data_IF_503547212735
#
_entry.id   IF_503547212735
#
_cell.length_a   1.000
_cell.length_b   1.000
_cell.length_c   1.000
_cell.angle_alpha   90.00
_cell.angle_beta   90.00
_cell.angle_gamma   90.00
#
_symmetry.space_group_name_H-M   'P 1'
#
loop_
_entity.id
_entity.type
_entity.pdbx_description
1 polymer ?
#
# COMPACT_ATOMS: atom_id res chain seq x y z
N UNK A 1 19.06 12.39 -1.03
CA UNK A 1 19.12 10.93 -0.75
C UNK A 1 19.45 10.08 -2.16
N UNK A 2 20.36 9.38 -2.24
CA UNK A 2 20.43 8.49 -3.27
C UNK A 2 19.08 7.38 -3.32
N UNK A 3 18.84 7.02 -4.81
CA UNK A 3 17.97 6.21 -4.31
C UNK A 3 18.13 4.47 -3.37
N UNK A 4 19.86 4.23 -3.67
CA UNK A 4 19.75 3.31 -2.95
C UNK A 4 20.24 3.66 -1.57
N UNK A 5 20.40 4.56 -0.72
CA UNK A 5 20.31 4.84 0.16
C UNK A 5 19.01 4.73 0.97
N UNK A 6 17.86 5.20 0.28
CA UNK A 6 16.64 5.06 0.29
C UNK A 6 16.10 4.01 0.64
N UNK A 7 16.41 2.65 -0.56
CA UNK A 7 16.12 1.66 -0.50
C UNK A 7 16.27 0.53 1.00
N UNK A 8 17.90 0.88 1.20
CA UNK A 8 18.90 0.51 2.26
C UNK A 8 17.90 0.99 3.53
N UNK A 9 17.64 2.21 3.78
CA UNK A 9 17.03 2.31 4.59
C UNK A 9 15.38 2.02 5.38
N UNK A 10 14.39 2.09 4.15
CA UNK A 10 13.31 1.49 4.26
C UNK A 10 13.30 -0.38 4.57
N UNK A 11 14.11 -0.75 3.39
CA UNK A 11 14.58 -2.25 3.95
C UNK A 11 14.83 -2.59 5.66
N UNK A 12 16.01 -1.84 6.08
CA UNK A 12 16.39 -1.73 6.99
C UNK A 12 15.16 -1.34 8.48
N UNK A 13 14.26 -0.36 8.06
CA UNK A 13 13.31 -0.28 8.87
C UNK A 13 12.33 -1.69 8.80
N UNK A 14 12.07 -1.74 7.19
CA UNK A 14 11.42 -2.78 7.54
C UNK A 14 11.91 -4.29 7.96
N UNK A 15 12.89 -4.23 8.07
CA UNK A 15 13.40 -5.85 8.72
C UNK A 15 13.50 -5.96 10.44
N UNK A 16 13.66 -4.13 10.78
CA UNK A 16 13.54 -4.03 12.28
C UNK A 16 11.83 -4.49 12.93
N UNK A 17 10.97 -3.74 12.09
CA UNK A 17 10.01 -4.08 12.24
C UNK A 17 9.32 -5.31 12.35
N UNK A 18 9.92 -5.80 11.14
CA UNK A 18 9.74 -7.69 10.99
C UNK A 18 9.96 -8.61 12.01
N UNK A 19 11.28 -8.06 12.65
CA UNK A 19 12.23 -8.96 13.56
C UNK A 19 11.19 -8.23 15.33
N UNK A 20 10.52 -7.43 15.23
CA UNK A 20 9.78 -6.79 16.24
C UNK A 20 8.41 -7.02 16.10
N UNK A 21 7.73 -7.47 15.24
CA UNK A 21 6.82 -8.38 14.69
C UNK A 21 6.74 -9.72 15.56
N UNK A 22 7.68 -10.18 14.47
CA UNK A 22 8.11 -11.79 15.06
C UNK A 22 8.12 -12.17 16.42
N UNK A 23 8.90 -11.17 17.39
CA UNK A 23 9.75 -11.45 18.57
C UNK A 23 8.28 -11.09 19.80
N UNK A 24 7.46 -10.16 19.43
CA UNK A 24 6.57 -9.67 20.44
C UNK A 24 5.06 -9.14 19.92
N UNK A 25 4.50 -9.52 18.43
CA UNK A 25 3.34 -9.11 18.62
C UNK A 25 2.80 -10.19 17.77
N UNK A 26 3.60 -11.24 16.51
CA UNK A 26 3.23 -12.81 16.03
C UNK A 26 1.79 -12.53 15.01
N UNK A 27 1.72 -10.97 14.70
CA UNK A 27 0.79 -11.15 13.70
C UNK A 27 1.20 -11.43 12.66
N UNK A 28 0.22 -11.68 11.69
CA UNK A 28 0.64 -11.76 9.92
C UNK A 28 1.62 -10.16 9.52
N UNK A 29 2.84 -11.01 9.06
CA UNK A 29 4.02 -10.32 8.80
C UNK A 29 3.71 -8.76 8.01
N UNK A 30 2.66 -8.75 7.07
CA UNK A 30 2.32 -7.35 6.61
C UNK A 30 1.37 -6.71 7.45
N UNK A 31 0.56 -7.16 8.41
CA UNK A 31 -0.54 -6.64 9.44
C UNK A 31 0.43 -6.02 10.15
N UNK A 32 1.46 -6.89 10.66
CA UNK A 32 2.37 -6.28 11.97
C UNK A 32 3.03 -5.22 11.21
N UNK A 33 3.98 -4.81 10.52
CA UNK A 33 4.58 -4.02 9.84
C UNK A 33 3.55 -2.71 9.33
N UNK A 34 2.72 -3.04 8.81
CA UNK A 34 1.63 -2.05 8.60
C UNK A 34 1.61 -1.15 9.91
N UNK A 35 1.12 -1.98 10.96
CA UNK A 35 1.01 -1.19 12.35
C UNK A 35 1.74 -0.73 13.02
N UNK A 36 3.04 -1.07 13.01
CA UNK A 36 4.34 -0.84 13.50
C UNK A 36 4.73 1.08 13.05
N UNK A 37 4.24 0.64 11.20
CA UNK A 37 5.18 1.80 10.67
C UNK A 37 4.19 2.73 10.75
N UNK A 38 2.72 2.83 11.17
CA UNK A 38 1.61 3.88 11.87
C UNK A 38 1.69 3.89 13.03
N UNK A 39 2.40 3.34 14.13
CA UNK A 39 3.05 3.80 15.35
C UNK A 39 3.72 4.62 15.76
N UNK A 40 4.88 4.18 14.50
CA UNK A 40 5.80 4.87 14.13
C UNK A 40 5.49 6.00 13.89
N UNK A 41 4.85 6.58 12.63
CA UNK A 41 4.49 7.93 12.03
C UNK A 41 3.67 8.87 13.35
N UNK A 42 3.13 7.81 13.80
CA UNK A 42 2.38 9.34 14.93
C UNK A 42 2.99 9.36 15.96
N UNK A 43 3.89 8.94 16.60
CA UNK A 43 5.11 8.68 17.62
C UNK A 43 6.01 9.95 17.19
N UNK A 44 6.46 10.29 15.55
CA UNK A 44 7.18 11.07 15.26
C UNK A 44 6.07 12.52 15.37
N UNK A 45 5.12 12.62 15.11
CA UNK A 45 3.69 13.47 15.13
C UNK A 45 4.06 13.71 16.64
N UNK A 46 3.56 13.12 17.70
CA UNK A 46 3.90 13.22 18.98
C UNK A 46 4.66 13.89 19.60
N UNK A 47 6.00 13.42 19.42
CA UNK A 47 7.29 13.84 19.46
C UNK A 47 7.70 15.33 19.33
N UNK A 48 6.71 15.91 17.82
CA UNK A 48 6.97 17.67 17.39
C UNK A 48 6.23 18.28 18.54
N UNK A 49 4.76 17.72 18.65
CA UNK A 49 3.93 18.28 19.06
C UNK A 49 4.75 18.76 20.76
N UNK A 50 5.43 17.83 21.46
CA UNK A 50 6.20 17.93 22.65
C UNK A 50 7.57 18.55 22.81
N UNK A 51 7.88 19.53 21.35
CA UNK A 51 8.61 20.59 21.46
C UNK A 51 9.99 19.20 20.99
N UNK A 52 10.24 18.77 20.51
CA UNK A 52 10.73 17.70 20.19
C UNK A 52 11.24 18.47 18.38
N UNK A 53 12.01 19.20 17.62
CA UNK A 53 12.52 19.32 16.36
C UNK A 53 12.81 18.26 15.46
N UNK A 54 11.92 17.19 15.30
CA UNK A 54 11.32 16.13 14.84
C UNK A 54 11.45 16.79 12.98
N UNK A 55 10.54 17.41 13.05
CA UNK A 55 10.53 18.26 11.16
C UNK A 55 11.67 18.76 10.88
N UNK A 56 12.74 19.57 11.63
CA UNK A 56 13.89 20.35 11.03
C UNK A 56 15.23 19.14 10.88
N UNK A 57 14.88 18.38 11.35
CA UNK A 57 16.29 16.87 11.53
C UNK A 57 16.00 15.80 10.53
N UNK A 58 14.58 15.77 10.11
CA UNK A 58 14.33 14.88 9.15
C UNK A 58 13.66 14.76 7.80
N UNK A 59 13.04 16.53 7.92
CA UNK A 59 12.42 17.07 6.97
C UNK A 59 13.56 17.52 5.61
N UNK A 60 14.66 17.61 5.81
CA UNK A 60 15.55 17.55 4.66
C UNK A 60 15.64 16.03 4.04
N UNK A 61 15.78 15.14 4.79
CA UNK A 61 15.47 13.80 4.55
C UNK A 61 14.24 13.28 4.12
N UNK A 62 13.17 13.50 4.33
CA UNK A 62 12.14 13.31 3.92
C UNK A 62 11.61 14.08 2.56
N UNK A 63 12.21 15.45 2.20
CA UNK A 63 12.05 15.91 1.32
C UNK A 63 12.36 15.53 -0.48
N UNK A 64 13.42 14.88 0.00
CA UNK A 64 14.11 14.58 -1.29
C UNK A 64 13.80 13.09 -1.47
N UNK A 65 12.40 12.17 -1.11
CA UNK A 65 12.12 11.13 -1.69
C UNK A 65 10.74 11.27 -2.01
N UNK A 66 11.13 11.05 -3.68
CA UNK A 66 9.95 10.79 -4.72
C UNK A 66 9.63 9.19 -3.95
N UNK A 67 8.19 9.15 -3.03
CA UNK A 67 7.77 7.93 -3.02
C UNK A 67 7.25 7.30 -4.06
N UNK A 68 6.52 7.98 -5.26
CA UNK A 68 5.66 7.58 -6.25
C UNK A 68 6.26 7.28 -6.91
N UNK A 69 7.25 7.77 -7.55
CA UNK A 69 8.29 7.25 -8.83
C UNK A 69 9.41 6.27 -8.12
N UNK A 70 9.50 5.76 -6.92
CA UNK A 70 10.05 4.56 -6.55
C UNK A 70 9.03 3.41 -6.78
N UNK A 71 7.99 3.69 -5.76
CA UNK A 71 7.20 2.93 -6.03
C UNK A 71 6.65 2.21 -7.24
N UNK A 72 6.26 3.26 -8.10
CA UNK A 72 5.08 2.77 -9.10
C UNK A 72 6.22 2.51 -10.71
N UNK A 73 7.73 3.33 -10.55
CA UNK A 73 8.35 3.04 -11.85
C UNK A 73 9.00 1.72 -11.47
N UNK A 74 9.52 2.01 -9.70
CA UNK A 74 11.10 1.18 -9.88
C UNK A 74 10.21 -0.24 -9.01
N UNK A 75 9.60 0.17 -7.88
CA UNK A 75 9.29 -1.39 -7.17
C UNK A 75 8.27 -2.19 -7.75
N UNK A 76 7.07 -1.57 -8.38
CA UNK A 76 5.94 -2.73 -8.84
C UNK A 76 6.06 -3.80 -9.90
N UNK A 77 6.85 -2.85 -11.00
CA UNK A 77 7.65 -3.97 -11.96
C UNK A 77 8.07 -4.79 -11.46
N UNK A 78 9.36 -4.76 -10.97
CA UNK A 78 10.01 -5.75 -10.43
C UNK A 78 8.79 -6.93 -9.44
N UNK A 79 8.10 -6.52 -8.80
CA UNK A 79 7.08 -7.22 -7.76
C UNK A 79 6.15 -8.10 -8.60
N UNK A 80 5.33 -7.26 -10.09
CA UNK A 80 4.91 -8.21 -10.86
C UNK A 80 5.72 -9.09 -11.29
N UNK A 81 7.06 -8.96 -12.37
CA UNK A 81 7.61 -9.91 -12.96
C UNK A 81 7.82 -11.05 -12.06
N UNK A 82 8.22 -11.10 -10.78
CA UNK A 82 8.51 -11.79 -9.57
C UNK A 82 7.35 -12.62 -9.41
N UNK A 83 5.86 -11.93 -9.37
CA UNK A 83 5.21 -12.83 -9.84
C UNK A 83 4.40 -13.72 -10.83
N UNK A 84 4.24 -12.87 -11.27
CA UNK A 84 4.69 -13.70 -13.14
C UNK A 84 5.64 -15.05 -13.13
N UNK A 85 6.97 -14.78 -12.88
CA UNK A 85 7.93 -15.93 -12.46
C UNK A 85 6.94 -16.76 -11.58
N UNK A 86 5.97 -16.91 -10.62
CA UNK A 86 5.72 -18.00 -9.82
C UNK A 86 4.48 -19.26 -10.78
N UNK A 87 3.98 -18.30 -11.91
CA UNK A 87 2.97 -18.83 -11.84
C UNK A 87 3.24 -19.68 -12.88
N UNK A 88 2.60 -20.94 -13.16
CA UNK A 88 2.11 -21.97 -13.09
C UNK A 88 1.05 -21.66 -14.31
N UNK A 89 1.75 -21.98 -15.99
CA UNK A 89 1.11 -21.14 -16.93
C UNK A 89 0.03 -22.61 -17.65
N UNK A 90 0.46 -24.14 -17.20
CA UNK A 90 -0.43 -24.94 -16.79
C UNK A 90 -1.61 -25.04 -16.73
N UNK A 91 -1.59 -24.43 -15.58
CA UNK A 91 -3.31 -24.63 -14.21
C UNK A 91 -3.54 -23.14 -14.88
N UNK A 92 -2.87 -22.12 -15.07
CA UNK A 92 -3.67 -20.82 -16.20
C UNK A 92 -4.06 -21.23 -16.43
N UNK A 93 -3.82 -22.24 -17.88
CA UNK A 93 -4.30 -22.28 -18.69
C UNK A 93 -5.64 -23.08 -18.74
N UNK A 94 -5.86 -23.85 -17.80
CA UNK A 94 -6.94 -25.21 -17.75
C UNK A 94 -8.34 -24.29 -16.71
N UNK A 95 -7.43 -22.80 -16.04
CA UNK A 95 -8.58 -22.51 -15.41
C UNK A 95 -8.83 -20.51 -16.05
N UNK A 96 -8.78 -20.72 -17.55
CA UNK A 96 -8.26 -19.38 -18.51
C UNK A 96 -9.74 -18.39 -17.87
N UNK A 97 -11.39 -19.48 -18.34
CA UNK A 97 -11.80 -18.78 -18.41
C UNK A 97 -12.26 -17.89 -17.08
N UNK A 98 -12.48 -18.67 -15.99
CA UNK A 98 -12.81 -17.84 -14.68
C UNK A 98 -11.93 -16.67 -14.21
N UNK A 99 -10.54 -16.85 -14.51
CA UNK A 99 -9.14 -16.10 -14.23
C UNK A 99 -9.55 -14.60 -15.05
N UNK A 100 -9.57 -14.51 -16.59
CA UNK A 100 -10.27 -13.85 -17.33
C UNK A 100 -11.54 -13.15 -16.70
N UNK A 101 -12.63 -13.88 -16.61
CA UNK A 101 -13.52 -13.24 -15.77
C UNK A 101 -13.64 -12.86 -14.83
N UNK A 102 -12.68 -13.05 -13.73
CA UNK A 102 -12.57 -12.41 -12.26
C UNK A 102 -11.82 -11.41 -12.32
N UNK A 103 -10.56 -11.54 -13.32
CA UNK A 103 -9.60 -10.04 -13.71
C UNK A 103 -9.80 -9.09 -14.92
N UNK A 104 -10.91 -9.36 -14.87
CA UNK A 104 -11.72 -8.22 -16.35
C UNK A 104 -12.80 -7.85 -15.29
N UNK A 105 -14.55 -8.43 -15.69
CA UNK A 105 -15.92 -8.55 -15.23
C UNK A 105 -15.17 -7.82 -13.91
N UNK A 106 -14.88 -9.35 -12.80
CA UNK A 106 -15.03 -9.01 -11.53
C UNK A 106 -14.67 -7.37 -10.84
N UNK A 107 -13.35 -7.37 -11.60
CA UNK A 107 -12.74 -5.78 -11.18
C UNK A 107 -13.65 -4.63 -11.79
N UNK A 108 -14.13 -4.51 -12.84
CA UNK A 108 -15.11 -3.62 -12.85
C UNK A 108 -16.74 -3.65 -12.00
N UNK A 109 -16.72 -4.38 -11.63
CA UNK A 109 -17.96 -5.02 -10.87
C UNK A 109 -17.62 -4.40 -9.51
N UNK A 110 -16.77 -4.72 -8.99
CA UNK A 110 -16.36 -4.34 -7.71
C UNK A 110 -16.23 -3.12 -7.54
N UNK A 111 -15.09 -2.24 -8.93
CA UNK A 111 -14.64 -0.74 -8.99
C UNK A 111 -15.97 0.31 -8.57
N UNK A 112 -17.04 -0.63 -9.54
CA UNK A 112 -18.24 0.01 -9.16
C UNK A 112 -19.19 0.06 -7.56
N UNK A 113 -19.60 -1.18 -7.80
CA UNK A 113 -20.29 -1.45 -5.89
C UNK A 113 -18.72 -0.58 -5.03
N UNK A 114 -18.08 -0.74 -4.58
CA UNK A 114 -16.99 -0.38 -4.09
C UNK A 114 -17.04 1.51 -3.97
N UNK A 115 -16.75 2.22 -5.22
CA UNK A 115 -17.10 3.37 -5.25
C UNK A 115 -18.59 3.82 -4.99
N UNK A 116 -19.88 3.39 -5.44
CA UNK A 116 -21.00 4.04 -4.75
C UNK A 116 -21.24 3.50 -3.54
N UNK A 117 -20.29 2.49 -3.05
CA UNK A 117 -20.76 2.50 -1.16
C UNK A 117 -20.13 3.41 -0.60
N UNK A 118 -18.62 3.57 -1.09
CA UNK A 118 -17.82 4.76 0.01
C UNK A 118 -18.32 6.12 -0.41
N UNK A 119 -19.26 6.31 -1.98
CA UNK A 119 -19.62 7.87 -1.51
C UNK A 119 -21.03 7.88 -1.40
N UNK A 120 -21.52 6.13 -0.59
CA UNK A 120 -23.06 6.55 0.13
C UNK A 120 -22.76 7.07 1.23
N UNK A 121 -21.59 5.65 1.88
CA UNK A 121 -20.84 5.95 3.06
C UNK A 121 -20.55 7.49 3.45
N UNK A 122 -20.13 8.06 2.55
CA UNK A 122 -19.27 9.32 3.07
C UNK A 122 -20.68 10.34 2.71
N UNK A 123 -21.24 10.39 2.00
CA UNK A 123 -22.93 10.90 2.12
C UNK A 123 -23.73 10.98 3.09
N UNK A 124 -23.72 9.58 4.02
CA UNK A 124 -24.40 9.75 5.29
C UNK A 124 -22.94 10.01 6.66
N UNK A 125 -22.33 10.89 5.98
CA UNK A 125 -21.19 11.28 7.14
C UNK A 125 -21.44 12.96 7.13
N UNK A 126 -22.32 12.92 5.85
CA UNK A 126 -22.40 14.82 5.42
C UNK A 126 -21.31 15.06 4.35
N UNK A 127 -20.25 13.88 3.99
CA UNK A 127 -19.28 14.52 3.27
C UNK A 127 -19.70 14.18 1.63
N UNK A 128 -19.42 15.46 1.46
CA UNK A 128 -20.00 15.31 -0.45
C UNK A 128 -18.58 14.81 -1.46
N UNK A 129 -18.57 13.80 -1.56
CA UNK A 129 -17.65 13.03 -2.47
C UNK A 129 -17.82 12.95 -3.84
N UNK A 130 -17.05 13.76 -4.46
CA UNK A 130 -17.24 13.62 -6.23
C UNK A 130 -17.23 11.86 -6.54
N UNK A 131 -18.03 11.55 -7.34
CA UNK A 131 -18.34 10.29 -8.09
C UNK A 131 -17.24 10.09 -8.79
N UNK A 132 -15.83 11.14 -9.38
CA UNK A 132 -14.94 10.37 -9.95
C UNK A 132 -13.93 9.85 -9.09
N UNK A 133 -13.90 11.01 -7.71
CA UNK A 133 -13.17 10.49 -6.62
C UNK A 133 -13.44 9.33 -6.06
N UNK A 134 -14.84 8.93 -6.03
CA UNK A 134 -15.34 7.62 -5.11
C UNK A 134 -14.71 6.53 -6.36
N UNK A 135 -15.22 6.26 -7.57
CA UNK A 135 -14.66 5.44 -8.57
C UNK A 135 -13.47 4.68 -8.73
N UNK A 136 -12.53 6.42 -8.48
CA UNK A 136 -10.86 6.63 -8.84
C UNK A 136 -10.24 5.55 -7.21
N UNK A 137 -11.17 5.69 -5.83
CA UNK A 137 -10.95 4.80 -4.81
C UNK A 137 -11.22 3.61 -5.01
N UNK A 138 -12.64 3.24 -5.84
CA UNK A 138 -12.86 2.00 -5.76
C UNK A 138 -12.05 1.15 -6.75
N UNK A 139 -11.75 1.59 -8.01
CA UNK A 139 -10.49 0.96 -8.85
C UNK A 139 -9.25 0.57 -7.92
N UNK A 140 -9.10 1.51 -7.30
CA UNK A 140 -7.43 1.20 -6.64
C UNK A 140 -7.44 0.22 -5.60
N UNK A 141 -8.90 -0.32 -5.18
CA UNK A 141 -9.05 -1.12 -3.79
C UNK A 141 -9.65 -2.34 -5.08
N UNK A 142 -9.79 -2.13 -5.75
CA UNK A 142 -10.39 -4.01 -6.57
C UNK A 142 -9.53 -5.03 -7.14
N UNK A 143 -8.47 -4.44 -7.99
CA UNK A 143 -7.57 -5.34 -7.98
C UNK A 143 -6.90 -6.02 -6.56
N UNK A 144 -6.87 -7.50 -6.49
CA UNK A 144 -6.41 -8.27 -5.36
C UNK A 144 -5.05 -8.23 -6.07
N UNK A 145 -3.94 -8.62 -4.60
CA UNK A 145 -2.90 -9.37 -4.43
C UNK A 145 -2.93 -10.97 -4.07
N UNK A 146 -1.99 -11.29 -5.33
CA UNK A 146 -1.82 -12.80 -4.82
C UNK A 146 -0.82 -13.63 -3.35
#
# INVERSE_FOLDING_TARGET
>A
MTILNLLALLISITAVFSWLNHRFLKLPTTIGVMVMGMAFSLSLIGLEELGFDVAARLGDALEGIDFSTLLMQGMLSLLLFAGALHVNLSDLAKARWVIVSLATVGVVVSTLVIGTLTKLGFGLLGLQLPWLTAFVFGALISPTDP
#
